data_IF_265935890795
#
_entry.id   IF_265935890795
#
_cell.length_a   1.000
_cell.length_b   1.000
_cell.length_c   1.000
_cell.angle_alpha   90.00
_cell.angle_beta   90.00
_cell.angle_gamma   90.00
#
_symmetry.space_group_name_H-M   'P 1'
#
loop_
_entity.id
_entity.type
_entity.pdbx_description
1 polymer ?
2 non-polymer ?
3 water ?
#
# COMPACT_ATOMS: atom_id res chain seq x y z
N UNK A 2 13.25 -32.87 26.55
CA UNK A 2 13.29 -31.55 25.93
C UNK A 2 14.71 -31.00 25.92
N UNK A 3 15.16 -30.52 24.76
CA UNK A 3 16.55 -30.13 24.57
C UNK A 3 16.69 -28.61 24.59
N UNK A 4 17.82 -28.15 25.16
CA UNK A 4 18.11 -26.73 25.18
C UNK A 4 18.64 -26.22 23.84
N UNK A 5 18.53 -24.92 23.65
CA UNK A 5 19.03 -24.24 22.46
C UNK A 5 20.44 -23.73 22.74
N UNK A 6 21.43 -24.30 22.07
CA UNK A 6 22.81 -23.86 22.26
C UNK A 6 23.06 -22.51 21.59
N UNK A 7 22.76 -22.40 20.29
CA UNK A 7 22.67 -21.11 19.66
C UNK A 7 21.65 -21.20 18.54
N UNK A 8 21.23 -20.05 18.04
CA UNK A 8 20.16 -20.01 17.05
C UNK A 8 20.23 -18.71 16.26
N UNK A 9 19.67 -18.75 15.06
CA UNK A 9 19.55 -17.59 14.20
C UNK A 9 18.16 -17.55 13.62
N UNK A 10 17.70 -16.36 13.30
CA UNK A 10 16.40 -16.22 12.65
C UNK A 10 16.48 -15.07 11.67
N UNK A 11 15.57 -15.10 10.70
CA UNK A 11 15.42 -14.07 9.69
C UNK A 11 13.94 -13.78 9.55
N UNK A 12 13.58 -12.50 9.48
CA UNK A 12 12.18 -12.13 9.41
C UNK A 12 12.06 -10.83 8.63
N UNK A 13 11.19 -10.82 7.61
CA UNK A 13 11.12 -9.65 6.74
C UNK A 13 10.64 -8.40 7.45
N UNK A 14 9.63 -8.54 8.31
CA UNK A 14 8.98 -7.45 9.05
C UNK A 14 8.28 -6.44 8.12
N UNK A 15 9.01 -5.91 7.13
CA UNK A 15 8.47 -4.83 6.30
C UNK A 15 7.20 -5.23 5.56
N UNK A 16 7.13 -6.46 5.04
CA UNK A 16 5.89 -6.93 4.41
C UNK A 16 4.70 -6.86 5.36
N UNK A 17 4.88 -7.24 6.63
CA UNK A 17 3.78 -7.19 7.59
C UNK A 17 3.34 -5.76 7.86
N UNK A 18 4.29 -4.81 7.89
CA UNK A 18 3.89 -3.40 8.05
C UNK A 18 3.12 -2.91 6.83
N UNK A 19 3.53 -3.34 5.63
CA UNK A 19 2.76 -2.98 4.45
C UNK A 19 1.37 -3.64 4.47
N UNK A 20 1.31 -4.93 4.84
CA UNK A 20 0.03 -5.63 4.95
C UNK A 20 -0.89 -4.99 5.99
N UNK A 21 -0.32 -4.43 7.06
CA UNK A 21 -1.14 -3.70 8.02
C UNK A 21 -1.81 -2.49 7.36
N UNK A 22 -1.01 -1.65 6.68
CA UNK A 22 -1.55 -0.50 5.95
C UNK A 22 -2.53 -0.95 4.86
N UNK A 23 -2.22 -2.04 4.16
CA UNK A 23 -3.16 -2.55 3.17
C UNK A 23 -4.51 -2.87 3.80
N UNK A 24 -4.49 -3.38 5.04
CA UNK A 24 -5.73 -3.69 5.73
C UNK A 24 -6.57 -2.46 6.03
N UNK A 25 -5.92 -1.32 6.28
CA UNK A 25 -6.68 -0.10 6.55
C UNK A 25 -7.32 0.47 5.28
N UNK A 26 -6.66 0.32 4.13
CA UNK A 26 -7.28 0.71 2.88
C UNK A 26 -8.47 -0.20 2.60
N UNK A 27 -8.27 -1.52 2.78
CA UNK A 27 -9.35 -2.47 2.51
C UNK A 27 -10.55 -2.24 3.42
N UNK A 28 -10.32 -1.85 4.68
CA UNK A 28 -11.41 -1.48 5.57
C UNK A 28 -11.79 -0.01 5.48
N UNK A 29 -11.43 0.67 4.41
CA UNK A 29 -11.83 2.05 4.22
C UNK A 29 -13.26 2.17 3.72
N UNK A 30 -13.63 3.41 3.40
CA UNK A 30 -14.97 3.73 2.92
C UNK A 30 -14.87 4.59 1.66
N UNK A 31 -15.72 4.26 0.66
CA UNK A 31 -15.83 4.95 -0.62
C UNK A 31 -17.20 5.61 -0.76
N UNK A 32 -17.23 6.85 -1.25
CA UNK A 32 -18.48 7.45 -1.69
C UNK A 32 -18.34 7.82 -3.16
N UNK A 33 -19.21 7.28 -4.00
CA UNK A 33 -19.16 7.49 -5.44
C UNK A 33 -20.44 8.19 -5.90
N UNK A 34 -20.30 9.37 -6.46
CA UNK A 34 -21.46 10.14 -6.92
C UNK A 34 -21.34 10.35 -8.43
N UNK A 35 -22.14 9.61 -9.19
CA UNK A 35 -22.10 9.72 -10.64
C UNK A 35 -20.84 9.17 -11.27
N UNK A 36 -20.19 8.21 -10.61
CA UNK A 36 -19.02 7.53 -11.13
C UNK A 36 -19.24 6.05 -10.90
N UNK A 37 -18.94 5.23 -11.90
CA UNK A 37 -19.06 3.79 -11.78
C UNK A 37 -17.72 3.16 -11.49
N UNK A 38 -17.72 1.83 -11.41
CA UNK A 38 -16.50 1.10 -11.17
C UNK A 38 -16.58 -0.27 -11.83
N UNK A 39 -15.54 -0.63 -12.58
CA UNK A 39 -15.51 -1.92 -13.23
C UNK A 39 -14.13 -2.15 -13.81
N UNK A 40 -13.76 -3.42 -13.92
CA UNK A 40 -12.44 -3.80 -14.39
C UNK A 40 -11.36 -3.09 -13.59
N UNK A 41 -11.63 -2.89 -12.29
CA UNK A 41 -10.69 -2.29 -11.34
C UNK A 41 -10.42 -0.83 -11.64
N UNK A 42 -11.34 -0.17 -12.33
CA UNK A 42 -11.15 1.21 -12.74
C UNK A 42 -12.42 2.01 -12.52
N UNK A 43 -12.27 3.25 -12.05
CA UNK A 43 -13.40 4.15 -11.95
C UNK A 43 -13.89 4.48 -13.36
N UNK A 44 -15.20 4.65 -13.49
CA UNK A 44 -15.87 4.78 -14.78
C UNK A 44 -16.59 6.12 -14.80
N UNK A 45 -16.12 7.02 -15.67
CA UNK A 45 -16.63 8.36 -15.79
C UNK A 45 -17.48 8.48 -17.04
N UNK A 46 -18.47 9.38 -16.97
CA UNK A 46 -19.47 9.53 -18.02
C UNK A 46 -19.82 11.00 -18.18
N UNK A 47 -19.76 11.50 -19.43
CA UNK A 47 -19.97 12.91 -19.65
C UNK A 47 -20.64 13.16 -20.98
N UNK A 48 -21.01 14.43 -21.18
CA UNK A 48 -21.59 14.86 -22.45
C UNK A 48 -21.14 16.27 -22.76
N UNK A 49 -19.88 16.58 -22.47
CA UNK A 49 -19.44 17.97 -22.46
C UNK A 49 -17.99 18.08 -22.90
N UNK A 50 -17.71 19.05 -23.73
CA UNK A 50 -16.34 19.34 -24.12
C UNK A 50 -16.28 19.85 -25.53
N UNK A 51 -15.05 20.07 -25.98
CA UNK A 51 -14.77 20.55 -27.32
C UNK A 51 -13.48 19.90 -27.81
N UNK A 52 -13.41 19.68 -29.12
CA UNK A 52 -12.26 19.04 -29.75
C UNK A 52 -12.00 19.73 -31.09
N UNK A 53 -10.76 20.17 -31.29
CA UNK A 53 -10.32 20.68 -32.59
C UNK A 53 -9.67 19.51 -33.31
N UNK A 54 -10.39 18.93 -34.26
CA UNK A 54 -9.91 17.72 -34.94
C UNK A 54 -8.80 18.01 -35.94
N UNK A 55 -8.73 19.24 -36.46
CA UNK A 55 -7.64 19.63 -37.35
C UNK A 55 -6.30 19.64 -36.63
N UNK A 56 -6.24 20.30 -35.48
CA UNK A 56 -5.01 20.44 -34.71
C UNK A 56 -4.84 19.36 -33.65
N UNK A 57 -5.84 18.51 -33.47
CA UNK A 57 -5.79 17.43 -32.49
C UNK A 57 -5.57 17.97 -31.08
N UNK A 58 -6.36 19.00 -30.73
CA UNK A 58 -6.48 19.48 -29.35
C UNK A 58 -7.92 19.33 -28.88
N UNK A 59 -8.09 19.20 -27.57
CA UNK A 59 -9.42 19.01 -27.03
C UNK A 59 -9.44 19.05 -25.52
N UNK A 60 -10.66 19.10 -24.98
CA UNK A 60 -10.95 19.07 -23.55
C UNK A 60 -12.27 18.35 -23.39
N UNK A 61 -12.28 17.30 -22.58
CA UNK A 61 -13.44 16.45 -22.35
C UNK A 61 -13.79 16.57 -20.87
N UNK A 62 -15.03 16.93 -20.57
CA UNK A 62 -15.48 17.12 -19.19
C UNK A 62 -16.31 15.95 -18.69
N UNK A 63 -16.18 15.68 -17.38
CA UNK A 63 -16.90 14.58 -16.74
C UNK A 63 -17.42 15.02 -15.37
N UNK A 64 -18.73 15.05 -15.13
CA UNK A 64 -19.22 15.32 -13.77
C UNK A 64 -18.96 14.16 -12.84
N UNK A 65 -19.35 14.27 -11.57
CA UNK A 65 -19.18 13.15 -10.67
C UNK A 65 -17.97 13.31 -9.76
N UNK A 66 -18.01 12.57 -8.64
CA UNK A 66 -17.00 12.70 -7.61
C UNK A 66 -16.71 11.35 -6.97
N UNK A 67 -15.49 11.25 -6.41
CA UNK A 67 -15.00 10.06 -5.71
C UNK A 67 -14.43 10.50 -4.37
N UNK A 68 -14.78 9.78 -3.30
CA UNK A 68 -14.33 10.13 -1.96
C UNK A 68 -13.89 8.87 -1.25
N UNK A 69 -12.65 8.87 -0.75
CA UNK A 69 -12.13 7.74 0.01
C UNK A 69 -11.71 8.20 1.40
N UNK A 70 -11.99 7.35 2.39
CA UNK A 70 -11.52 7.51 3.77
C UNK A 70 -11.02 6.15 4.25
N UNK A 71 -9.72 6.05 4.53
CA UNK A 71 -9.20 4.83 5.12
C UNK A 71 -9.71 4.64 6.54
N UNK A 72 -9.64 3.39 7.01
CA UNK A 72 -9.99 3.12 8.40
C UNK A 72 -9.09 3.96 9.30
N UNK A 73 -9.72 4.67 10.24
CA UNK A 73 -9.03 5.60 11.10
C UNK A 73 -9.14 7.05 10.67
N UNK A 74 -9.45 7.31 9.40
CA UNK A 74 -9.60 8.67 8.92
C UNK A 74 -8.32 9.41 8.64
N UNK A 75 -7.17 8.73 8.59
CA UNK A 75 -5.91 9.40 8.31
C UNK A 75 -5.76 9.68 6.82
N UNK A 76 -6.07 8.69 6.00
CA UNK A 76 -6.11 8.87 4.55
C UNK A 76 -7.51 9.36 4.19
N UNK A 77 -7.60 10.58 3.63
CA UNK A 77 -8.89 11.17 3.32
C UNK A 77 -8.75 12.05 2.09
N UNK A 78 -9.47 11.73 1.03
CA UNK A 78 -9.20 12.37 -0.25
C UNK A 78 -10.45 12.36 -1.11
N UNK A 79 -10.74 13.50 -1.76
CA UNK A 79 -11.86 13.61 -2.69
C UNK A 79 -11.43 14.26 -4.00
N UNK A 80 -11.85 13.67 -5.12
CA UNK A 80 -11.59 14.17 -6.47
C UNK A 80 -12.94 14.33 -7.17
N UNK A 81 -13.13 15.47 -7.85
CA UNK A 81 -14.41 15.68 -8.53
C UNK A 81 -14.23 16.41 -9.85
N UNK A 82 -15.20 16.16 -10.74
CA UNK A 82 -15.34 16.90 -11.99
C UNK A 82 -14.04 16.85 -12.81
N UNK A 83 -13.61 15.64 -13.13
CA UNK A 83 -12.33 15.50 -13.82
C UNK A 83 -12.46 16.01 -15.24
N UNK A 84 -11.32 16.43 -15.78
CA UNK A 84 -11.23 16.96 -17.13
C UNK A 84 -9.95 16.42 -17.77
N UNK A 85 -10.10 15.86 -18.96
CA UNK A 85 -8.96 15.41 -19.75
C UNK A 85 -8.74 16.42 -20.86
N UNK A 86 -7.56 17.05 -20.89
CA UNK A 86 -7.22 17.95 -21.97
C UNK A 86 -6.04 17.36 -22.73
N UNK A 87 -6.02 17.60 -24.03
CA UNK A 87 -4.91 17.11 -24.83
C UNK A 87 -4.56 18.13 -25.90
N UNK A 88 -3.27 18.15 -26.23
CA UNK A 88 -2.73 18.97 -27.29
C UNK A 88 -1.55 18.19 -27.83
N UNK A 89 -1.63 17.76 -29.09
CA UNK A 89 -0.67 16.79 -29.57
C UNK A 89 -0.79 15.52 -28.75
N UNK A 90 0.35 14.88 -28.48
CA UNK A 90 0.39 13.65 -27.69
C UNK A 90 0.50 13.90 -26.19
N UNK A 91 0.44 15.16 -25.75
CA UNK A 91 0.55 15.54 -24.35
C UNK A 91 -0.78 16.06 -23.82
N UNK A 92 -0.87 16.20 -22.51
CA UNK A 92 -2.10 16.77 -21.98
C UNK A 92 -2.08 16.89 -20.47
N UNK A 93 -3.23 17.27 -19.93
CA UNK A 93 -3.39 17.48 -18.50
C UNK A 93 -4.63 16.75 -18.02
N UNK A 94 -4.54 16.20 -16.82
CA UNK A 94 -5.68 15.70 -16.07
C UNK A 94 -5.94 16.70 -14.96
N UNK A 95 -7.10 17.33 -15.00
CA UNK A 95 -7.49 18.40 -14.09
C UNK A 95 -8.67 17.92 -13.24
N UNK A 96 -8.74 18.37 -11.99
CA UNK A 96 -9.85 18.01 -11.13
C UNK A 96 -9.93 18.93 -9.91
N UNK A 97 -11.14 18.99 -9.34
CA UNK A 97 -11.35 19.59 -8.03
C UNK A 97 -10.90 18.61 -6.96
N UNK A 98 -9.98 19.02 -6.09
CA UNK A 98 -9.37 18.13 -5.12
C UNK A 98 -9.54 18.71 -3.72
N UNK A 99 -10.00 17.86 -2.80
CA UNK A 99 -9.99 18.12 -1.37
C UNK A 99 -9.24 16.98 -0.71
N UNK A 100 -8.31 17.31 0.19
CA UNK A 100 -7.47 16.28 0.81
C UNK A 100 -7.20 16.65 2.27
N UNK A 101 -6.99 15.63 3.09
CA UNK A 101 -6.57 15.79 4.47
C UNK A 101 -5.09 15.46 4.62
N UNK A 102 -4.44 16.08 5.60
CA UNK A 102 -3.08 15.71 5.96
C UNK A 102 -3.14 14.63 7.04
N UNK A 103 -1.97 14.27 7.58
CA UNK A 103 -1.91 13.26 8.64
C UNK A 103 -2.69 13.69 9.89
N UNK A 104 -2.83 15.00 10.11
CA UNK A 104 -3.35 15.53 11.37
C UNK A 104 -4.84 15.82 11.34
N UNK A 105 -5.55 15.39 10.30
CA UNK A 105 -6.98 15.56 10.23
C UNK A 105 -7.45 16.90 9.70
N UNK A 106 -6.54 17.71 9.18
CA UNK A 106 -6.90 19.01 8.64
C UNK A 106 -7.27 18.83 7.18
N UNK A 107 -8.46 19.30 6.81
CA UNK A 107 -8.97 19.21 5.45
C UNK A 107 -8.60 20.48 4.70
N UNK A 108 -8.10 20.33 3.47
CA UNK A 108 -7.71 21.44 2.62
C UNK A 108 -8.41 21.33 1.28
N UNK A 109 -9.06 22.42 0.85
CA UNK A 109 -9.71 22.46 -0.45
C UNK A 109 -8.75 23.13 -1.44
N UNK A 110 -8.13 22.33 -2.29
CA UNK A 110 -7.23 22.89 -3.29
C UNK A 110 -7.95 23.45 -4.51
N UNK A 111 -9.26 23.26 -4.60
CA UNK A 111 -9.99 23.76 -5.74
C UNK A 111 -9.63 23.01 -7.02
N UNK A 112 -9.83 23.68 -8.14
CA UNK A 112 -9.56 23.12 -9.46
C UNK A 112 -8.06 23.14 -9.71
N UNK A 113 -7.45 21.98 -9.88
CA UNK A 113 -6.01 21.92 -10.05
C UNK A 113 -5.60 20.86 -11.06
N UNK A 114 -4.40 21.05 -11.62
CA UNK A 114 -3.76 20.04 -12.47
C UNK A 114 -3.27 18.91 -11.59
N UNK A 115 -3.92 17.76 -11.68
CA UNK A 115 -3.54 16.60 -10.89
C UNK A 115 -2.32 15.91 -11.49
N UNK A 116 -2.34 15.70 -12.80
CA UNK A 116 -1.18 15.13 -13.46
C UNK A 116 -1.09 15.57 -14.90
N UNK A 117 0.11 15.47 -15.45
CA UNK A 117 0.32 15.62 -16.87
C UNK A 117 0.20 14.27 -17.57
N UNK A 118 -0.30 14.30 -18.79
CA UNK A 118 -0.61 13.09 -19.55
C UNK A 118 0.39 12.92 -20.68
N UNK A 119 0.77 11.66 -20.93
CA UNK A 119 1.64 11.27 -22.03
C UNK A 119 0.89 10.18 -22.77
N UNK A 120 0.42 10.49 -23.99
CA UNK A 120 -0.48 9.59 -24.68
C UNK A 120 0.28 8.50 -25.43
N UNK A 121 -0.08 7.25 -25.16
CA UNK A 121 0.39 6.13 -25.99
C UNK A 121 -0.54 5.86 -27.17
N UNK A 122 -1.80 6.24 -27.08
CA UNK A 122 -2.71 6.18 -28.23
C UNK A 122 -3.60 7.40 -28.18
N UNK A 123 -3.76 8.07 -29.32
CA UNK A 123 -4.63 9.23 -29.42
C UNK A 123 -5.12 9.30 -30.86
N UNK A 124 -6.39 8.95 -31.07
CA UNK A 124 -7.01 8.92 -32.38
C UNK A 124 -8.06 10.02 -32.43
N UNK A 125 -8.06 10.81 -33.51
CA UNK A 125 -9.01 11.91 -33.63
C UNK A 125 -9.53 11.97 -35.06
N UNK A 126 -10.85 12.03 -35.20
CA UNK A 126 -11.52 12.29 -36.47
C UNK A 126 -12.64 13.29 -36.20
N UNK A 127 -13.44 13.57 -37.22
CA UNK A 127 -14.57 14.48 -37.05
C UNK A 127 -15.69 13.88 -36.23
N UNK A 128 -15.71 12.56 -36.04
CA UNK A 128 -16.79 11.92 -35.32
C UNK A 128 -16.35 11.36 -33.97
N UNK A 129 -15.05 11.28 -33.68
CA UNK A 129 -14.64 10.62 -32.44
C UNK A 129 -13.22 11.02 -32.05
N UNK A 130 -12.99 11.08 -30.73
CA UNK A 130 -11.65 11.25 -30.17
C UNK A 130 -11.50 10.28 -29.01
N UNK A 131 -10.39 9.55 -29.00
CA UNK A 131 -10.18 8.49 -28.01
C UNK A 131 -8.69 8.41 -27.72
N UNK A 132 -8.34 7.81 -26.58
CA UNK A 132 -6.94 7.83 -26.22
C UNK A 132 -6.65 7.09 -24.94
N UNK A 133 -5.36 6.92 -24.70
CA UNK A 133 -4.86 6.21 -23.53
C UNK A 133 -3.53 6.82 -23.17
N UNK A 134 -3.34 7.15 -21.89
CA UNK A 134 -2.18 7.92 -21.47
C UNK A 134 -1.73 7.47 -20.09
N UNK A 135 -0.42 7.50 -19.88
CA UNK A 135 0.08 7.41 -18.52
C UNK A 135 -0.08 8.76 -17.81
N UNK A 136 -0.09 8.72 -16.48
CA UNK A 136 -0.39 9.90 -15.66
C UNK A 136 0.76 10.14 -14.70
N UNK A 137 1.40 11.30 -14.81
CA UNK A 137 2.51 11.67 -13.97
C UNK A 137 2.08 12.77 -13.00
N UNK A 138 2.30 12.54 -11.71
CA UNK A 138 1.92 13.53 -10.71
C UNK A 138 2.60 14.87 -11.01
N UNK A 139 1.81 15.95 -11.01
CA UNK A 139 2.36 17.28 -11.18
C UNK A 139 2.87 17.83 -9.85
N UNK A 140 3.44 19.03 -9.89
CA UNK A 140 3.85 19.71 -8.67
C UNK A 140 2.63 20.17 -7.87
N UNK A 141 1.67 20.81 -8.53
CA UNK A 141 0.45 21.22 -7.83
C UNK A 141 -0.38 20.02 -7.41
N UNK A 142 -0.40 18.97 -8.26
CA UNK A 142 -1.01 17.71 -7.84
C UNK A 142 -0.31 17.11 -6.64
N UNK A 143 1.02 17.23 -6.58
CA UNK A 143 1.78 16.69 -5.46
C UNK A 143 1.42 17.40 -4.15
N UNK A 144 1.27 18.73 -4.19
CA UNK A 144 0.80 19.47 -3.01
C UNK A 144 -0.60 19.01 -2.60
N UNK A 145 -1.46 18.74 -3.59
CA UNK A 145 -2.86 18.40 -3.32
C UNK A 145 -3.04 17.01 -2.71
N UNK A 146 -2.02 16.16 -2.78
CA UNK A 146 -1.99 14.89 -2.05
C UNK A 146 -1.19 15.00 -0.77
N UNK A 147 -1.11 16.21 -0.21
CA UNK A 147 -0.40 16.50 1.04
C UNK A 147 1.08 16.13 0.97
N UNK A 148 1.66 16.21 -0.23
CA UNK A 148 3.08 15.94 -0.46
C UNK A 148 3.46 14.51 -0.06
N UNK A 149 2.52 13.57 -0.21
CA UNK A 149 2.83 12.16 0.02
C UNK A 149 3.93 11.69 -0.92
N UNK A 150 3.73 11.90 -2.22
CA UNK A 150 4.58 11.33 -3.25
C UNK A 150 5.28 12.44 -4.01
N UNK A 151 6.54 12.19 -4.38
CA UNK A 151 7.31 13.16 -5.12
C UNK A 151 6.60 13.49 -6.43
N UNK A 152 6.70 14.72 -6.91
CA UNK A 152 6.23 15.02 -8.27
C UNK A 152 6.86 14.07 -9.27
N UNK A 153 6.10 13.75 -10.31
CA UNK A 153 6.53 12.78 -11.29
C UNK A 153 6.17 11.35 -10.97
N UNK A 154 5.62 11.11 -9.79
CA UNK A 154 5.14 9.78 -9.44
C UNK A 154 4.07 9.31 -10.43
N UNK A 155 4.15 8.04 -10.80
CA UNK A 155 3.22 7.45 -11.75
C UNK A 155 1.94 7.02 -11.06
N UNK A 156 0.81 7.57 -11.48
CA UNK A 156 -0.48 7.09 -11.02
C UNK A 156 -0.95 5.98 -11.93
N UNK A 157 -2.19 5.54 -11.76
CA UNK A 157 -2.79 4.61 -12.69
C UNK A 157 -2.98 5.29 -14.05
N UNK A 158 -2.88 4.55 -15.15
CA UNK A 158 -3.14 5.15 -16.47
C UNK A 158 -4.61 5.45 -16.66
N UNK A 159 -4.90 6.32 -17.62
CA UNK A 159 -6.26 6.75 -17.90
C UNK A 159 -6.53 6.62 -19.41
N UNK A 160 -7.77 6.30 -19.74
CA UNK A 160 -8.19 6.21 -21.13
C UNK A 160 -9.59 6.79 -21.25
N UNK A 161 -9.95 7.17 -22.48
CA UNK A 161 -11.22 7.84 -22.74
C UNK A 161 -11.64 7.63 -24.18
N UNK A 162 -12.93 7.83 -24.42
CA UNK A 162 -13.45 7.89 -25.78
C UNK A 162 -14.63 8.85 -25.79
N UNK A 163 -14.73 9.63 -26.86
CA UNK A 163 -15.77 10.63 -26.97
C UNK A 163 -16.27 10.70 -28.40
N UNK A 164 -17.59 10.76 -28.55
CA UNK A 164 -18.22 11.02 -29.84
C UNK A 164 -18.43 12.52 -30.00
N UNK A 165 -18.16 13.02 -31.21
CA UNK A 165 -18.15 14.43 -31.52
C UNK A 165 -19.33 14.80 -32.41
N UNK A 166 -19.67 16.09 -32.42
CA UNK A 166 -20.72 16.61 -33.28
C UNK A 166 -20.32 17.85 -34.06
N UNK B 2 -14.31 23.62 -34.47
CA UNK B 2 -14.30 23.08 -33.10
C UNK B 2 -15.62 22.34 -32.83
N UNK B 3 -15.50 21.06 -32.49
CA UNK B 3 -16.64 20.16 -32.42
C UNK B 3 -17.02 19.91 -30.96
N UNK B 4 -18.32 19.90 -30.68
CA UNK B 4 -18.79 19.56 -29.34
C UNK B 4 -18.78 18.06 -29.08
N UNK B 5 -18.74 17.71 -27.80
CA UNK B 5 -18.74 16.32 -27.38
C UNK B 5 -20.19 15.88 -27.14
N UNK B 6 -20.60 14.83 -27.83
CA UNK B 6 -21.95 14.29 -27.69
C UNK B 6 -22.06 13.41 -26.45
N UNK B 7 -21.25 12.35 -26.40
CA UNK B 7 -21.12 11.48 -25.24
C UNK B 7 -19.64 11.19 -25.06
N UNK B 8 -19.25 10.98 -23.80
CA UNK B 8 -17.87 10.62 -23.52
C UNK B 8 -17.82 9.69 -22.32
N UNK B 9 -16.77 8.88 -22.28
CA UNK B 9 -16.51 8.02 -21.14
C UNK B 9 -15.01 8.04 -20.88
N UNK B 10 -14.64 7.66 -19.66
CA UNK B 10 -13.24 7.53 -19.30
C UNK B 10 -13.13 6.48 -18.20
N UNK B 11 -11.94 5.91 -18.12
CA UNK B 11 -11.63 4.83 -17.19
C UNK B 11 -10.28 5.16 -16.58
N UNK B 12 -10.19 5.07 -15.24
CA UNK B 12 -8.96 5.40 -14.50
C UNK B 12 -8.89 4.56 -13.22
N UNK B 13 -7.76 3.88 -13.02
CA UNK B 13 -7.60 2.98 -11.90
C UNK B 13 -7.19 3.66 -10.60
N UNK B 14 -6.95 2.83 -9.57
CA UNK B 14 -6.61 3.33 -8.24
C UNK B 14 -5.55 2.49 -7.55
N UNK B 15 -5.40 1.21 -7.94
CA UNK B 15 -4.56 0.29 -7.17
C UNK B 15 -3.08 0.70 -7.19
N UNK B 16 -2.62 1.37 -8.25
CA UNK B 16 -1.21 1.78 -8.28
C UNK B 16 -0.96 2.95 -7.33
N UNK B 17 -1.92 3.87 -7.21
CA UNK B 17 -1.79 4.93 -6.22
C UNK B 17 -1.76 4.36 -4.81
N UNK B 18 -2.64 3.40 -4.51
CA UNK B 18 -2.64 2.76 -3.20
C UNK B 18 -1.32 2.03 -2.93
N UNK B 19 -0.81 1.33 -3.95
CA UNK B 19 0.49 0.70 -3.80
C UNK B 19 1.58 1.72 -3.50
N UNK B 20 1.57 2.85 -4.23
CA UNK B 20 2.50 3.94 -3.92
C UNK B 20 2.38 4.38 -2.45
N UNK B 21 1.14 4.53 -1.97
CA UNK B 21 0.94 4.93 -0.58
C UNK B 21 1.48 3.88 0.39
N UNK B 22 1.23 2.60 0.10
CA UNK B 22 1.64 1.53 1.00
C UNK B 22 3.16 1.41 1.02
N UNK B 23 3.79 1.35 -0.15
CA UNK B 23 5.25 1.28 -0.22
C UNK B 23 5.87 2.57 0.31
N UNK B 24 5.30 3.72 -0.04
CA UNK B 24 5.84 4.98 0.42
C UNK B 24 5.89 5.08 1.93
N UNK B 25 4.86 4.57 2.61
CA UNK B 25 4.78 4.70 4.07
C UNK B 25 5.94 4.00 4.76
N UNK B 26 6.38 2.86 4.23
CA UNK B 26 7.47 2.12 4.87
C UNK B 26 8.82 2.68 4.44
N UNK B 27 8.94 3.03 3.15
CA UNK B 27 10.22 3.45 2.58
C UNK B 27 10.68 4.79 3.14
N UNK B 28 9.74 5.73 3.37
CA UNK B 28 10.06 7.03 3.92
C UNK B 28 10.00 7.04 5.45
N UNK B 29 9.96 5.86 6.07
CA UNK B 29 9.83 5.76 7.51
C UNK B 29 11.18 5.72 8.20
N UNK B 30 11.12 5.66 9.52
CA UNK B 30 12.32 5.65 10.34
C UNK B 30 12.41 4.36 11.12
N UNK B 31 13.63 3.84 11.29
CA UNK B 31 13.89 2.60 11.99
C UNK B 31 14.97 2.80 13.04
N UNK B 32 14.78 2.23 14.22
CA UNK B 32 15.82 2.14 15.22
C UNK B 32 16.01 0.67 15.58
N UNK B 33 17.24 0.20 15.46
CA UNK B 33 17.56 -1.21 15.62
C UNK B 33 18.53 -1.35 16.76
N UNK B 34 18.29 -2.32 17.63
CA UNK B 34 19.20 -2.58 18.73
C UNK B 34 19.31 -4.08 18.90
N UNK B 35 20.52 -4.62 18.74
CA UNK B 35 20.69 -6.05 18.89
C UNK B 35 20.11 -6.87 17.77
N UNK B 36 19.86 -6.24 16.62
CA UNK B 36 19.22 -6.85 15.45
C UNK B 36 19.94 -6.36 14.19
N UNK B 37 20.12 -7.24 13.21
CA UNK B 37 20.74 -6.89 11.96
C UNK B 37 19.74 -6.80 10.81
N UNK B 38 20.27 -6.56 9.62
CA UNK B 38 19.44 -6.53 8.41
C UNK B 38 20.28 -6.92 7.21
N UNK B 39 19.82 -7.93 6.48
CA UNK B 39 20.50 -8.42 5.29
C UNK B 39 19.52 -9.20 4.43
N UNK B 40 19.75 -9.21 3.12
CA UNK B 40 18.91 -10.01 2.23
C UNK B 40 17.43 -9.66 2.46
N UNK B 41 17.17 -8.36 2.64
CA UNK B 41 15.83 -7.82 2.85
C UNK B 41 15.12 -8.41 4.06
N UNK B 42 15.86 -8.86 5.06
CA UNK B 42 15.24 -9.40 6.27
C UNK B 42 16.02 -8.96 7.50
N UNK B 43 15.29 -8.69 8.58
CA UNK B 43 15.96 -8.46 9.86
C UNK B 43 16.55 -9.77 10.36
N UNK B 44 17.65 -9.66 11.09
CA UNK B 44 18.53 -10.77 11.42
C UNK B 44 18.67 -10.85 12.95
N UNK B 45 18.46 -12.02 13.52
CA UNK B 45 18.44 -12.23 14.96
C UNK B 45 19.42 -13.33 15.34
N UNK B 46 20.01 -13.20 16.54
CA UNK B 46 20.91 -14.19 17.11
C UNK B 46 20.50 -14.41 18.56
N UNK B 47 20.40 -15.67 18.96
CA UNK B 47 19.99 -15.99 20.31
C UNK B 47 20.72 -17.21 20.82
N UNK B 48 20.53 -17.47 22.12
CA UNK B 48 21.10 -18.64 22.78
C UNK B 48 20.10 -19.22 23.76
N UNK B 49 18.82 -19.28 23.38
CA UNK B 49 17.78 -19.60 24.35
C UNK B 49 16.59 -20.26 23.66
N UNK B 50 15.96 -21.18 24.39
CA UNK B 50 14.77 -21.87 23.91
C UNK B 50 14.72 -23.34 24.29
N UNK B 51 13.60 -23.99 24.02
CA UNK B 51 13.40 -25.42 24.30
C UNK B 51 12.68 -26.09 23.14
N UNK B 52 13.14 -27.27 22.75
CA UNK B 52 12.57 -27.98 21.60
C UNK B 52 12.24 -29.41 22.01
N UNK B 53 10.99 -29.82 21.78
CA UNK B 53 10.54 -31.20 21.94
C UNK B 53 10.67 -31.90 20.59
N UNK B 54 11.60 -32.85 20.50
CA UNK B 54 11.81 -33.55 19.24
C UNK B 54 10.73 -34.58 18.95
N UNK B 55 10.16 -35.21 19.99
CA UNK B 55 9.14 -36.23 19.77
C UNK B 55 7.89 -35.64 19.14
N UNK B 56 7.31 -34.62 19.79
CA UNK B 56 6.12 -33.96 19.28
C UNK B 56 6.42 -32.88 18.23
N UNK B 57 7.70 -32.58 17.99
CA UNK B 57 8.10 -31.52 17.06
C UNK B 57 7.47 -30.18 17.46
N UNK B 58 7.70 -29.78 18.71
CA UNK B 58 7.23 -28.50 19.22
C UNK B 58 8.38 -27.78 19.90
N UNK B 59 8.34 -26.46 19.87
CA UNK B 59 9.38 -25.72 20.57
C UNK B 59 9.13 -24.23 20.60
N UNK B 60 10.05 -23.53 21.25
CA UNK B 60 10.06 -22.07 21.31
C UNK B 60 11.50 -21.61 21.26
N UNK B 61 11.81 -20.74 20.31
CA UNK B 61 13.13 -20.16 20.17
C UNK B 61 13.00 -18.67 20.43
N UNK B 62 13.74 -18.15 21.42
CA UNK B 62 13.69 -16.74 21.80
C UNK B 62 14.94 -16.02 21.35
N UNK B 63 14.78 -14.74 20.98
CA UNK B 63 15.87 -13.91 20.51
C UNK B 63 15.82 -12.56 21.20
N UNK B 64 16.94 -12.04 21.68
CA UNK B 64 16.97 -10.66 22.16
C UNK B 64 16.97 -9.68 20.99
N UNK B 65 16.73 -8.42 21.29
CA UNK B 65 16.85 -7.37 20.30
C UNK B 65 15.52 -6.70 20.00
N UNK B 66 15.60 -5.44 19.57
CA UNK B 66 14.40 -4.66 19.33
C UNK B 66 14.47 -3.90 18.02
N UNK B 67 13.30 -3.68 17.45
CA UNK B 67 13.08 -2.91 16.24
C UNK B 67 12.00 -1.87 16.54
N UNK B 68 12.28 -0.61 16.24
CA UNK B 68 11.30 0.45 16.45
C UNK B 68 11.09 1.16 15.13
N UNK B 69 9.85 1.12 14.62
CA UNK B 69 9.47 1.69 13.33
C UNK B 69 8.52 2.87 13.52
N UNK B 70 8.77 3.93 12.76
CA UNK B 70 7.83 5.05 12.67
C UNK B 70 7.53 5.30 11.20
N UNK B 71 6.29 5.05 10.81
CA UNK B 71 5.89 5.20 9.42
C UNK B 71 5.93 6.64 8.96
N UNK B 72 6.02 6.78 7.63
CA UNK B 72 6.18 8.08 7.00
C UNK B 72 5.03 9.01 7.42
N UNK B 73 5.40 10.15 8.00
CA UNK B 73 4.44 11.09 8.55
C UNK B 73 4.29 10.93 10.05
N UNK B 74 4.18 9.68 10.49
CA UNK B 74 3.95 9.36 11.89
C UNK B 74 2.76 8.44 12.05
N UNK B 75 2.29 7.89 10.93
CA UNK B 75 1.02 7.15 10.90
C UNK B 75 1.11 5.89 11.76
N UNK B 76 2.13 5.08 11.54
CA UNK B 76 2.35 3.87 12.33
C UNK B 76 3.60 4.09 13.18
N UNK B 77 3.51 3.73 14.47
CA UNK B 77 4.62 3.92 15.41
C UNK B 77 4.67 2.75 16.37
N UNK B 78 5.65 1.85 16.17
CA UNK B 78 5.59 0.54 16.79
C UNK B 78 6.99 0.03 17.11
N UNK B 79 7.13 -0.51 18.33
CA UNK B 79 8.35 -1.20 18.74
C UNK B 79 8.06 -2.68 19.03
N UNK B 80 8.95 -3.54 18.56
CA UNK B 80 8.82 -4.99 18.70
C UNK B 80 10.12 -5.50 19.28
N UNK B 81 10.05 -6.27 20.37
CA UNK B 81 11.26 -6.68 21.07
C UNK B 81 11.13 -8.12 21.55
N UNK B 82 12.30 -8.76 21.70
CA UNK B 82 12.40 -10.09 22.28
C UNK B 82 11.46 -11.08 21.58
N UNK B 83 11.69 -11.25 20.26
CA UNK B 83 10.79 -12.10 19.50
C UNK B 83 10.97 -13.54 19.98
N UNK B 84 9.90 -14.30 19.87
CA UNK B 84 9.90 -15.73 20.15
C UNK B 84 9.20 -16.42 18.99
N UNK B 85 9.83 -17.48 18.46
CA UNK B 85 9.23 -18.32 17.45
C UNK B 85 8.72 -19.60 18.13
N UNK B 86 7.40 -19.76 18.13
CA UNK B 86 6.72 -20.89 18.75
C UNK B 86 6.14 -21.76 17.65
N UNK B 87 6.41 -23.06 17.70
CA UNK B 87 5.88 -23.95 16.68
C UNK B 87 5.32 -25.21 17.30
N UNK B 88 4.22 -25.70 16.71
CA UNK B 88 3.59 -26.97 17.05
C UNK B 88 3.28 -27.66 15.71
N UNK B 89 4.20 -28.51 15.28
CA UNK B 89 4.08 -29.07 13.95
C UNK B 89 4.32 -27.98 12.91
N UNK B 90 3.47 -27.96 11.89
CA UNK B 90 3.64 -27.05 10.76
C UNK B 90 2.91 -25.72 10.96
N UNK B 91 2.41 -25.44 12.16
CA UNK B 91 1.80 -24.16 12.47
C UNK B 91 2.44 -23.58 13.72
N UNK B 92 2.29 -22.28 13.90
CA UNK B 92 2.88 -21.67 15.08
C UNK B 92 2.49 -20.23 15.23
N UNK B 93 3.22 -19.55 16.13
CA UNK B 93 2.97 -18.16 16.45
C UNK B 93 4.30 -17.43 16.55
N UNK B 94 4.29 -16.17 16.15
CA UNK B 94 5.38 -15.24 16.40
C UNK B 94 4.92 -14.29 17.52
N UNK B 95 5.64 -14.30 18.64
CA UNK B 95 5.28 -13.58 19.86
C UNK B 95 6.39 -12.60 20.19
N UNK B 96 6.03 -11.44 20.76
CA UNK B 96 7.03 -10.42 21.09
C UNK B 96 6.48 -9.43 22.12
N UNK B 97 7.40 -8.63 22.67
CA UNK B 97 7.01 -7.43 23.44
C UNK B 97 6.65 -6.34 22.47
N UNK B 98 5.41 -5.89 22.52
CA UNK B 98 4.94 -4.86 21.59
C UNK B 98 4.61 -3.57 22.36
N UNK B 99 5.16 -2.46 21.88
CA UNK B 99 4.73 -1.11 22.29
C UNK B 99 4.29 -0.35 21.04
N UNK B 100 3.16 0.33 21.15
CA UNK B 100 2.63 1.11 20.03
C UNK B 100 2.11 2.45 20.51
N UNK B 101 2.31 3.49 19.70
CA UNK B 101 1.80 4.82 19.98
C UNK B 101 0.53 5.07 19.19
N UNK B 102 -0.30 5.97 19.71
CA UNK B 102 -1.63 6.17 19.14
C UNK B 102 -1.70 7.48 18.36
N UNK B 103 -2.92 7.97 18.17
CA UNK B 103 -3.17 9.15 17.35
C UNK B 103 -2.33 10.34 17.80
N UNK B 104 -2.31 10.62 19.11
CA UNK B 104 -1.80 11.89 19.63
C UNK B 104 -0.59 11.72 20.54
N UNK B 105 0.25 10.71 20.27
CA UNK B 105 1.53 10.59 20.94
C UNK B 105 1.59 9.67 22.13
N UNK B 106 0.47 9.04 22.50
CA UNK B 106 0.42 8.23 23.71
C UNK B 106 0.89 6.82 23.42
N UNK B 107 1.80 6.33 24.25
CA UNK B 107 2.46 5.08 23.99
C UNK B 107 1.88 4.01 24.92
N UNK B 108 1.41 2.92 24.32
CA UNK B 108 0.78 1.80 25.01
C UNK B 108 1.66 0.57 24.94
N UNK B 109 1.99 0.03 26.10
CA UNK B 109 2.75 -1.20 26.23
C UNK B 109 1.76 -2.37 26.31
N UNK B 110 1.81 -3.28 25.34
CA UNK B 110 0.91 -4.43 25.36
C UNK B 110 1.56 -5.67 25.93
N UNK B 111 2.80 -5.59 26.41
CA UNK B 111 3.39 -6.81 26.88
C UNK B 111 3.57 -7.84 25.76
N UNK B 112 3.70 -9.10 26.18
CA UNK B 112 3.79 -10.21 25.25
C UNK B 112 2.54 -10.28 24.41
N UNK B 113 2.72 -10.23 23.09
CA UNK B 113 1.61 -10.18 22.14
C UNK B 113 1.94 -11.12 21.00
N UNK B 114 0.92 -11.81 20.48
CA UNK B 114 1.11 -12.53 19.23
C UNK B 114 1.18 -11.50 18.10
N UNK B 115 2.37 -11.35 17.52
CA UNK B 115 2.54 -10.51 16.34
C UNK B 115 1.78 -11.08 15.15
N UNK B 116 1.89 -12.40 14.95
CA UNK B 116 1.20 -13.03 13.82
C UNK B 116 1.29 -14.53 13.91
N UNK B 117 0.51 -15.18 13.05
CA UNK B 117 0.50 -16.64 12.97
C UNK B 117 1.42 -17.13 11.85
N UNK B 118 2.00 -18.31 12.07
CA UNK B 118 3.05 -18.88 11.22
C UNK B 118 2.53 -20.09 10.47
N UNK B 119 2.71 -20.10 9.16
CA UNK B 119 2.43 -21.26 8.32
C UNK B 119 3.78 -21.82 7.87
N UNK B 120 4.12 -23.01 8.33
CA UNK B 120 5.43 -23.58 8.05
C UNK B 120 5.41 -24.38 6.75
N UNK B 121 6.22 -23.93 5.78
CA UNK B 121 6.47 -24.75 4.61
C UNK B 121 7.53 -25.80 4.87
N UNK B 122 8.48 -25.53 5.78
CA UNK B 122 9.47 -26.51 6.18
C UNK B 122 9.67 -26.47 7.69
N UNK B 123 9.82 -27.64 8.31
CA UNK B 123 10.15 -27.72 9.72
C UNK B 123 10.89 -29.02 9.98
N UNK B 124 12.13 -28.92 10.47
CA UNK B 124 12.94 -30.09 10.79
C UNK B 124 13.39 -29.99 12.24
N UNK B 125 13.41 -31.13 12.92
CA UNK B 125 13.89 -31.25 14.29
C UNK B 125 14.58 -32.61 14.44
N UNK B 126 15.84 -32.59 14.86
CA UNK B 126 16.60 -33.78 15.19
C UNK B 126 17.08 -33.67 16.64
N UNK B 127 17.99 -34.55 17.02
CA UNK B 127 18.57 -34.49 18.36
C UNK B 127 19.63 -33.40 18.49
N UNK B 128 20.08 -32.82 17.37
CA UNK B 128 21.17 -31.87 17.37
C UNK B 128 20.84 -30.53 16.75
N UNK B 129 19.70 -30.40 16.07
CA UNK B 129 19.38 -29.20 15.31
C UNK B 129 17.87 -29.10 15.11
N UNK B 130 17.40 -27.87 14.96
CA UNK B 130 16.02 -27.58 14.57
C UNK B 130 16.03 -26.40 13.60
N UNK B 131 15.12 -26.44 12.64
CA UNK B 131 15.04 -25.37 11.65
C UNK B 131 13.64 -25.37 11.04
N UNK B 132 13.25 -24.23 10.49
CA UNK B 132 11.97 -24.11 9.84
C UNK B 132 11.91 -22.88 8.95
N UNK B 133 10.92 -22.89 8.04
CA UNK B 133 10.60 -21.76 7.17
C UNK B 133 9.09 -21.57 7.16
N UNK B 134 8.65 -20.32 7.24
CA UNK B 134 7.24 -20.01 7.42
C UNK B 134 6.89 -18.67 6.79
N UNK B 135 5.59 -18.43 6.66
CA UNK B 135 5.01 -17.14 6.31
C UNK B 135 4.34 -16.55 7.55
N UNK B 136 4.44 -15.23 7.73
CA UNK B 136 3.81 -14.53 8.85
C UNK B 136 2.51 -13.90 8.38
N UNK B 137 1.39 -14.35 8.93
CA UNK B 137 0.09 -13.82 8.56
C UNK B 137 -0.45 -12.94 9.69
N UNK B 138 -1.00 -11.79 9.31
CA UNK B 138 -1.44 -10.83 10.32
C UNK B 138 -2.68 -11.38 11.02
N UNK B 139 -2.54 -11.67 12.31
CA UNK B 139 -3.63 -12.16 13.13
C UNK B 139 -4.60 -11.03 13.46
N UNK B 143 -11.22 -12.38 5.95
CA UNK B 143 -11.28 -12.28 4.50
C UNK B 143 -11.51 -10.84 4.05
N UNK B 144 -10.54 -10.28 3.34
CA UNK B 144 -10.70 -8.97 2.73
C UNK B 144 -10.66 -9.09 1.21
N UNK B 145 -11.03 -10.27 0.69
CA UNK B 145 -11.03 -10.50 -0.75
C UNK B 145 -11.94 -9.53 -1.48
N UNK B 146 -12.98 -9.02 -0.80
CA UNK B 146 -13.88 -8.05 -1.40
C UNK B 146 -13.14 -6.80 -1.85
N UNK B 147 -11.96 -6.53 -1.29
CA UNK B 147 -11.20 -5.34 -1.62
C UNK B 147 -10.18 -5.57 -2.73
N UNK B 148 -10.10 -6.80 -3.26
CA UNK B 148 -9.10 -7.14 -4.28
C UNK B 148 -9.23 -6.31 -5.55
N UNK B 149 -10.40 -5.73 -5.81
CA UNK B 149 -10.60 -4.98 -7.05
C UNK B 149 -10.06 -3.56 -6.97
N UNK B 150 -9.76 -3.05 -5.77
CA UNK B 150 -9.11 -1.76 -5.64
C UNK B 150 -7.90 -1.75 -4.71
N UNK B 151 -7.64 -2.83 -3.97
CA UNK B 151 -6.47 -2.85 -3.09
C UNK B 151 -5.42 -3.79 -3.64
N UNK B 152 -4.17 -3.36 -3.80
CA UNK B 152 -3.09 -4.31 -4.12
C UNK B 152 -3.08 -5.48 -3.14
N UNK B 153 -2.64 -6.64 -3.63
CA UNK B 153 -2.61 -7.84 -2.81
C UNK B 153 -1.55 -7.79 -1.72
N UNK B 154 -1.69 -8.71 -0.77
CA UNK B 154 -0.73 -8.78 0.33
C UNK B 154 0.61 -9.30 -0.17
N UNK B 155 1.64 -9.00 0.62
CA UNK B 155 3.01 -9.44 0.34
C UNK B 155 3.41 -10.53 1.32
N UNK B 156 4.12 -11.55 0.83
CA UNK B 156 4.62 -12.58 1.74
C UNK B 156 5.65 -11.98 2.68
N UNK B 157 5.48 -12.23 3.98
CA UNK B 157 6.44 -11.83 5.00
C UNK B 157 7.12 -13.09 5.50
N UNK B 158 8.35 -13.38 5.07
CA UNK B 158 8.95 -14.68 5.40
C UNK B 158 9.63 -14.64 6.76
N UNK B 159 9.66 -15.79 7.41
CA UNK B 159 10.44 -15.98 8.63
C UNK B 159 11.06 -17.36 8.60
N UNK B 160 12.28 -17.48 9.11
CA UNK B 160 12.99 -18.75 9.13
C UNK B 160 13.96 -18.73 10.30
N UNK B 161 14.34 -19.93 10.75
CA UNK B 161 15.28 -20.07 11.85
C UNK B 161 16.06 -21.35 11.71
N UNK B 162 17.26 -21.36 12.29
CA UNK B 162 18.01 -22.57 12.55
C UNK B 162 18.57 -22.52 13.96
N UNK B 163 18.61 -23.66 14.62
CA UNK B 163 19.08 -23.76 16.00
C UNK B 163 19.93 -25.02 16.18
N UNK B 164 21.03 -24.88 16.90
CA UNK B 164 21.78 -26.03 17.38
C UNK B 164 21.26 -26.39 18.78
N UNK B 165 21.19 -27.68 19.07
CA UNK B 165 20.61 -28.16 20.31
C UNK B 165 21.70 -28.78 21.19
N UNK B 166 21.30 -29.15 22.41
CA UNK B 166 22.26 -29.68 23.37
C UNK B 166 21.67 -30.69 24.33
#
# INVERSE_FOLDING_TARGET
>A
MSLGVTQASAQWGVKASFQNYIRGSIANGSWTLNGVGFDNQQFQFSGNSGAVDAENKTGSINFPGSIHFTGAGGILDMQIANIEISFNGNSGELIADVVSSDMDGNSTNYGRTVVGTLNFSALNVSATEASGSASVSLSQSGSQAFADFYTPGTQLDPISFSATLGGLEHHHHHH
>B
MSLGVTQASAQWGVKASFQNYIRGSIANGSWTLNGVGFDNQQFQFSGNSGAVDAENKTGSINFPGSIHFTGAGGILDMQIANIEISFNGNSGELIADVVSSDMDGNSTNYGRTVVGTLNFSALNVSATEASGSASVSLSQSGSQAFADFYTPGTQLDPISFSATLGGLEHHHHHH
#
